data_IF_420257905385
#
_entry.id   IF_420257905385
#
_cell.length_a   1.000
_cell.length_b   1.000
_cell.length_c   1.000
_cell.angle_alpha   90.00
_cell.angle_beta   90.00
_cell.angle_gamma   90.00
#
_symmetry.space_group_name_H-M   'P 1'
#
loop_
_entity.id
_entity.type
_entity.pdbx_description
1 polymer ?
#
# COMPACT_ATOMS: atom_id res chain seq x y z
N UNK A 1 -6.34 12.26 4.55
CA UNK A 1 -7.71 11.54 5.55
C UNK A 1 -7.95 10.83 4.85
N UNK A 2 -8.71 9.59 5.13
CA UNK A 2 -8.67 8.62 4.01
C UNK A 2 -10.00 8.68 3.71
N UNK A 3 -11.02 8.09 3.09
CA UNK A 3 -12.25 8.42 2.31
C UNK A 3 -12.48 7.43 3.08
N UNK A 4 -13.93 8.44 3.82
CA UNK A 4 -14.63 8.07 4.94
C UNK A 4 -15.93 6.72 4.18
N UNK A 5 -16.42 6.54 3.25
CA UNK A 5 -17.28 6.23 2.50
C UNK A 5 -16.54 4.30 2.18
N UNK A 6 -15.33 4.62 1.77
CA UNK A 6 -14.35 3.36 1.63
C UNK A 6 -14.37 2.92 3.13
N UNK A 7 -13.99 3.34 3.79
CA UNK A 7 -13.35 2.83 4.73
C UNK A 7 -14.56 2.30 5.93
N UNK A 8 -15.47 3.00 5.89
CA UNK A 8 -16.70 2.21 6.38
C UNK A 8 -17.11 1.38 5.59
N UNK A 9 -17.01 1.11 4.75
CA UNK A 9 -17.67 -0.53 3.74
C UNK A 9 -16.59 -1.40 3.99
N UNK A 10 -15.26 -0.99 4.27
CA UNK A 10 -14.22 -2.02 4.33
C UNK A 10 -14.36 -2.47 6.04
N UNK A 11 -14.80 -1.76 6.92
CA UNK A 11 -15.12 -2.26 8.41
C UNK A 11 -16.38 -2.79 8.44
N UNK A 12 -17.10 -3.20 7.47
CA UNK A 12 -18.70 -3.82 7.41
C UNK A 12 -18.32 -5.34 6.83
N UNK A 13 -16.68 -5.14 5.83
CA UNK A 13 -16.71 -6.14 5.13
C UNK A 13 -15.86 -7.21 5.79
N UNK A 14 -15.16 -6.54 6.67
CA UNK A 14 -13.83 -7.46 7.47
C UNK A 14 -13.44 -6.47 9.01
N UNK A 15 -12.88 -7.46 9.65
CA UNK A 15 -12.33 -6.72 10.40
C UNK A 15 -10.53 -6.72 10.94
N UNK A 16 -10.54 -6.96 9.40
CA UNK A 16 -8.90 -6.66 9.10
C UNK A 16 -8.09 -5.35 9.57
N UNK A 17 -8.82 -3.83 9.74
CA UNK A 17 -8.96 -2.52 10.48
C UNK A 17 -8.55 -2.57 11.80
N UNK A 18 -8.76 -3.66 12.72
CA UNK A 18 -8.68 -3.58 13.84
C UNK A 18 -7.06 -4.82 13.95
N UNK A 19 -6.65 -4.98 13.19
CA UNK A 19 -5.88 -6.11 13.33
C UNK A 19 -4.67 -4.96 14.00
N UNK A 20 -3.43 -5.04 15.21
CA UNK A 20 -2.47 -4.47 15.87
C UNK A 20 -1.47 -4.51 14.79
N UNK A 21 -0.80 -5.51 14.18
CA UNK A 21 -0.09 -5.82 12.91
C UNK A 21 -0.68 -5.17 11.44
N UNK A 22 -1.79 -5.42 10.87
CA UNK A 22 -2.08 -4.96 9.84
C UNK A 22 -3.38 -4.63 9.66
N UNK A 23 -3.84 -3.61 10.33
CA UNK A 23 -4.66 -2.76 10.55
C UNK A 23 -4.64 -1.15 10.28
N UNK A 24 -5.52 -0.48 10.89
CA UNK A 24 -5.76 1.03 10.61
C UNK A 24 -4.61 1.26 10.83
N UNK A 25 -3.51 1.36 12.04
CA UNK A 25 -1.88 1.84 12.21
C UNK A 25 -1.28 1.79 11.54
N UNK A 26 -1.26 0.56 11.02
CA UNK A 26 0.08 0.01 9.64
C UNK A 26 -0.81 0.98 8.54
N UNK A 27 -1.75 0.73 7.99
CA UNK A 27 -2.85 1.61 7.21
C UNK A 27 -2.75 2.68 7.06
N UNK A 28 -2.46 3.69 8.42
CA UNK A 28 -2.08 5.21 8.51
C UNK A 28 -0.75 5.45 7.94
N UNK A 29 0.31 4.59 8.54
CA UNK A 29 1.74 4.82 8.43
C UNK A 29 2.28 4.63 6.99
N UNK A 30 1.45 3.53 6.59
CA UNK A 30 1.67 3.60 4.62
C UNK A 30 1.17 4.93 4.29
N UNK A 31 0.27 5.26 4.06
CA UNK A 31 -0.24 6.51 3.97
C UNK A 31 0.58 7.75 4.27
N UNK A 32 0.59 7.96 5.28
CA UNK A 32 2.11 8.97 5.88
C UNK A 32 3.49 8.34 5.06
N UNK A 33 3.67 7.31 4.97
CA UNK A 33 5.28 7.04 4.24
C UNK A 33 5.07 7.76 2.94
N UNK A 34 3.77 7.32 1.96
CA UNK A 34 3.88 7.43 0.56
C UNK A 34 4.00 8.77 0.58
N UNK A 35 2.97 9.71 0.99
CA UNK A 35 2.76 10.57 0.90
C UNK A 35 3.65 11.63 1.35
N UNK A 36 4.60 11.23 2.32
CA UNK A 36 6.17 11.60 2.04
C UNK A 36 6.83 12.07 1.04
N UNK A 37 6.71 10.47 0.16
CA UNK A 37 7.55 10.08 -0.69
C UNK A 37 7.31 11.15 -2.12
N UNK A 38 6.06 11.04 -2.23
CA UNK A 38 5.43 11.70 -3.45
C UNK A 38 5.90 12.89 -4.26
N UNK A 39 6.51 14.39 -3.09
CA UNK A 39 7.42 14.76 -3.66
C UNK A 39 8.90 14.79 -4.49
N UNK A 40 9.69 13.79 -4.11
CA UNK A 40 10.74 12.82 -4.68
C UNK A 40 10.65 12.25 -5.65
N UNK A 41 9.13 11.18 -5.67
CA UNK A 41 8.80 10.37 -6.66
C UNK A 41 8.10 11.27 -7.72
N UNK A 42 7.46 11.74 -7.83
CA UNK A 42 6.58 12.28 -8.57
C UNK A 42 5.29 11.15 -8.09
N UNK A 43 4.97 10.54 -7.00
CA UNK A 43 3.79 9.66 -7.57
C UNK A 43 2.65 10.83 -7.31
N UNK A 44 1.45 10.13 -7.83
CA UNK A 44 0.21 10.19 -7.48
C UNK A 44 -0.17 10.21 -6.24
N UNK A 45 -0.49 11.63 -5.92
CA UNK A 45 -0.92 11.32 -4.03
C UNK A 45 -2.25 11.40 -4.27
N UNK A 46 -3.14 10.78 -5.53
CA UNK A 46 -4.61 10.68 -4.85
C UNK A 46 -4.69 9.19 -4.66
N UNK A 47 -3.53 8.46 -5.20
CA UNK A 47 -3.70 7.00 -5.30
C UNK A 47 -3.51 6.49 -3.72
N UNK A 48 -2.50 7.09 -3.23
CA UNK A 48 -1.71 6.54 -2.32
C UNK A 48 -2.79 6.51 -0.79
N UNK A 49 -3.66 7.31 -0.39
CA UNK A 49 -4.77 6.77 0.56
C UNK A 49 -5.62 5.68 -0.11
N UNK A 50 -5.71 5.87 -1.15
CA UNK A 50 -6.34 4.13 -1.67
C UNK A 50 -5.78 3.22 -1.40
N UNK A 51 -4.97 3.43 -2.23
CA UNK A 51 -3.90 1.95 -1.65
C UNK A 51 -3.60 1.65 -0.18
N UNK A 52 -3.22 2.78 0.97
CA UNK A 52 -3.36 2.54 2.38
C UNK A 52 -4.49 1.91 3.02
N UNK A 53 -5.39 2.20 2.16
CA UNK A 53 -7.19 1.37 2.90
C UNK A 53 -6.85 0.02 2.18
N UNK A 54 -6.66 0.10 0.90
CA UNK A 54 -7.25 -1.50 0.26
C UNK A 54 -5.86 -2.62 0.26
N UNK A 55 -4.80 -2.26 0.40
CA UNK A 55 -3.62 -3.44 0.23
C UNK A 55 -3.39 -4.24 0.97
N UNK A 56 -3.84 -4.29 2.23
CA UNK A 56 -4.06 -5.54 3.41
C UNK A 56 -5.32 -5.99 3.84
N UNK A 57 -6.84 -4.79 3.38
CA UNK A 57 -7.49 -5.12 3.79
C UNK A 57 -8.36 -6.27 3.52
N UNK A 58 -7.92 -7.43 2.84
CA UNK A 58 -8.17 -8.63 1.89
C UNK A 58 -7.53 -9.59 2.72
N UNK A 59 -6.25 -9.32 3.54
CA UNK A 59 -5.97 -10.11 4.42
C UNK A 59 -6.73 -11.80 4.89
N UNK A 60 -6.47 -12.99 5.07
CA UNK A 60 -7.07 -13.78 5.96
C UNK A 60 -6.30 -14.36 7.35
N UNK A 61 -5.01 -14.20 7.02
CA UNK A 61 -4.14 -14.41 8.66
C UNK A 61 -3.14 -13.10 8.81
N UNK A 62 -2.55 -12.98 9.41
CA UNK A 62 -1.26 -12.28 9.75
C UNK A 62 -0.04 -12.75 10.06
N UNK A 63 0.23 -13.88 8.83
CA UNK A 63 1.14 -14.46 8.59
C UNK A 63 1.48 -13.89 7.25
N UNK A 64 1.90 -16.12 6.53
CA UNK A 64 1.67 -15.62 5.05
C UNK A 64 0.74 -15.81 4.40
N UNK A 65 0.13 -14.56 3.15
CA UNK A 65 -0.44 -14.73 3.16
C UNK A 65 -0.87 -14.33 1.48
N UNK A 66 0.47 -14.97 0.87
CA UNK A 66 0.71 -14.73 -0.63
C UNK A 66 -0.60 -13.93 -1.94
N UNK A 67 -1.69 -14.13 -1.26
CA UNK A 67 -2.66 -13.59 -2.38
C UNK A 67 -3.29 -12.61 -1.72
N UNK A 68 -3.09 -11.80 -0.67
CA UNK A 68 -3.74 -10.91 -0.25
C UNK A 68 -4.09 -10.05 -1.38
N UNK A 69 -3.44 -8.91 -1.97
CA UNK A 69 -2.83 -8.38 -2.36
C UNK A 69 -3.74 -8.31 -4.24
N UNK A 70 -4.11 -9.34 -4.80
CA UNK A 70 -4.71 -9.94 -5.39
C UNK A 70 -6.06 -9.97 -5.12
N UNK A 71 -6.91 -10.18 -4.12
CA UNK A 71 -7.77 -10.51 -3.40
C UNK A 71 -8.27 -8.92 -2.91
N UNK A 72 -6.98 -8.11 -2.45
CA UNK A 72 -7.72 -6.57 -2.17
C UNK A 72 -7.66 -5.68 -3.69
N UNK A 73 -7.17 -5.86 -4.83
CA UNK A 73 -7.78 -5.69 -6.27
C UNK A 73 -8.33 -6.04 -6.46
N UNK A 74 -9.20 -7.00 -6.63
CA UNK A 74 -10.40 -7.91 -6.74
C UNK A 74 -11.58 -7.33 -5.82
N UNK A 75 -11.83 -7.07 -4.76
CA UNK A 75 -12.21 -6.08 -3.67
C UNK A 75 -12.12 -4.77 -4.38
N UNK A 76 -11.07 -3.69 -4.47
CA UNK A 76 -11.03 -2.91 -5.37
C UNK A 76 -11.87 -2.42 -6.72
N UNK A 77 -12.27 -3.43 -7.16
CA UNK A 77 -12.97 -3.45 -8.76
C UNK A 77 -14.49 -3.52 -8.38
N UNK A 78 -14.79 -4.20 -7.39
CA UNK A 78 -16.21 -4.57 -6.42
C UNK A 78 -16.68 -3.46 -5.74
N UNK A 79 -16.05 -2.67 -5.35
CA UNK A 79 -16.12 -1.47 -5.26
C UNK A 79 -15.68 0.07 -5.62
N UNK A 80 -15.60 -0.47 -7.28
CA UNK A 80 -15.00 0.98 -7.72
C UNK A 80 -16.01 2.28 -7.49
N UNK A 81 -17.21 1.84 -7.12
CA UNK A 81 -18.39 3.26 -7.21
C UNK A 81 -18.19 3.66 -5.83
N UNK A 82 -17.15 3.56 -5.00
CA UNK A 82 -16.60 4.28 -3.59
C UNK A 82 -15.48 4.52 -4.11
N UNK A 83 -14.34 4.31 -5.07
CA UNK A 83 -13.20 4.96 -5.17
C UNK A 83 -13.17 6.37 -6.32
N UNK A 84 -12.87 7.37 -6.15
CA UNK A 84 -13.07 9.17 -6.70
C UNK A 84 -11.32 8.53 -7.62
N UNK A 85 -11.18 8.09 -8.39
CA UNK A 85 -10.08 7.95 -9.16
C UNK A 85 -10.75 7.82 -10.59
N UNK A 86 -9.85 9.08 -11.65
CA UNK A 86 -10.21 8.67 -12.80
C UNK A 86 -9.91 6.89 -13.21
N UNK A 87 -9.62 6.40 -14.73
CA UNK A 87 -9.66 5.43 -14.97
C UNK A 87 -8.33 4.64 -14.84
N UNK A 88 -7.36 5.87 -15.59
CA UNK A 88 -6.30 5.70 -15.66
C UNK A 88 -5.14 5.47 -13.96
N UNK A 89 -5.87 6.09 -13.24
CA UNK A 89 -5.41 6.30 -11.83
C UNK A 89 -5.84 4.70 -10.79
N UNK A 90 -7.28 4.20 -11.40
CA UNK A 90 -8.03 3.03 -10.81
C UNK A 90 -7.02 2.73 -11.92
N UNK A 91 -6.66 1.87 -12.89
CA UNK A 91 -5.56 0.90 -13.06
C UNK A 91 -4.55 1.20 -12.32
N UNK A 92 -3.81 1.99 -12.22
CA UNK A 92 -2.68 1.68 -11.37
C UNK A 92 -2.96 1.27 -9.69
N UNK A 93 -3.93 2.04 -9.30
CA UNK A 93 -4.31 1.58 -7.61
C UNK A 93 -4.25 -0.16 -7.57
N UNK A 94 -5.12 -0.72 -8.85
CA UNK A 94 -5.02 -2.53 -8.75
C UNK A 94 -4.07 -2.48 -9.67
N UNK A 95 -3.25 -1.94 -10.21
CA UNK A 95 -1.91 -2.93 -10.18
C UNK A 95 -0.87 -2.96 -8.68
N UNK A 96 -0.98 -1.79 -8.24
CA UNK A 96 -0.11 -1.26 -6.75
C UNK A 96 -0.96 -2.21 -5.68
N UNK A 97 -1.86 -2.89 -5.58
CA UNK A 97 -2.61 -3.74 -4.83
C UNK A 97 -2.10 -5.08 -5.00
N UNK A 98 -2.70 -5.33 -6.40
CA UNK A 98 -2.06 -6.93 -7.29
C UNK A 98 -0.66 -7.05 -6.77
N UNK A 99 0.26 -6.10 -6.59
CA UNK A 99 1.95 -6.36 -7.17
C UNK A 99 2.68 -6.22 -5.54
N UNK A 100 2.33 -5.73 -4.18
CA UNK A 100 2.67 -4.93 -3.32
C UNK A 100 3.42 -6.75 -2.63
N UNK A 101 2.98 -7.73 -2.37
CA UNK A 101 3.25 -8.79 -1.97
C UNK A 101 4.30 -9.92 -2.52
N UNK A 102 4.27 -9.83 -4.24
CA UNK A 102 5.32 -10.32 -5.18
C UNK A 102 6.26 -10.03 -5.43
N UNK A 103 6.38 -8.67 -5.44
CA UNK A 103 7.65 -7.31 -6.10
C UNK A 103 8.74 -7.69 -5.13
N UNK A 104 9.83 -8.55 -5.98
CA UNK A 104 10.96 -8.90 -5.47
C UNK A 104 11.86 -7.47 -5.74
N UNK A 105 13.50 -7.51 -5.11
CA UNK A 105 14.69 -7.15 -5.35
C UNK A 105 14.77 -7.36 -6.97
N UNK A 106 15.12 -6.37 -7.26
CA UNK A 106 15.66 -6.25 -8.54
C UNK A 106 14.37 -6.37 -9.69
N UNK A 107 13.14 -6.76 -9.43
CA UNK A 107 11.92 -6.93 -10.16
C UNK A 107 11.83 -5.34 -10.57
N UNK A 108 12.04 -4.83 -11.88
CA UNK A 108 10.70 -3.27 -12.22
C UNK A 108 9.53 -3.19 -10.98
N UNK A 109 9.97 -2.48 -10.80
CA UNK A 109 8.11 -1.91 -10.03
C UNK A 109 7.81 -1.56 -11.36
N UNK A 110 6.58 -1.38 -11.99
CA UNK A 110 5.63 -1.18 -13.30
C UNK A 110 6.48 0.51 -13.52
N UNK A 111 6.43 0.52 -14.93
CA UNK A 111 7.37 2.09 -15.24
C UNK A 111 6.45 3.17 -14.65
N UNK A 112 6.00 3.34 -13.45
CA UNK A 112 5.15 4.13 -12.76
C UNK A 112 5.74 4.41 -11.52
N UNK A 113 5.98 5.73 -11.37
CA UNK A 113 6.61 5.81 -9.42
C UNK A 113 5.51 5.84 -8.86
N UNK A 114 4.22 5.70 -9.04
CA UNK A 114 3.32 5.86 -8.12
C UNK A 114 3.54 4.12 -7.60
N UNK A 115 3.51 3.33 -8.21
CA UNK A 115 3.43 1.89 -8.19
C UNK A 115 4.28 1.66 -7.18
N UNK A 116 5.62 2.01 -7.51
CA UNK A 116 6.39 1.83 -6.56
C UNK A 116 6.83 2.36 -5.13
N UNK A 117 6.30 3.66 -5.08
CA UNK A 117 6.21 4.68 -4.01
C UNK A 117 5.03 3.72 -3.09
N UNK A 118 3.83 3.14 -3.50
CA UNK A 118 3.63 2.66 -2.93
C UNK A 118 3.57 1.36 -2.09
N UNK A 119 4.70 0.82 -2.35
CA UNK A 119 5.43 -0.76 -2.21
C UNK A 119 6.29 -0.09 -1.18
N UNK A 120 6.69 1.02 -1.78
CA UNK A 120 8.22 1.32 -0.60
C UNK A 120 7.26 1.96 0.71
N UNK A 121 5.73 2.64 0.21
CA UNK A 121 5.51 3.02 1.73
C UNK A 121 5.09 2.12 3.04
N UNK A 122 4.66 0.79 2.01
CA UNK A 122 4.45 -0.58 2.91
C UNK A 122 5.72 -0.87 3.34
N UNK A 123 6.68 -1.16 2.81
CA UNK A 123 8.07 -1.81 3.41
C UNK A 123 8.84 -0.67 4.26
N UNK A 124 8.66 0.30 4.38
CA UNK A 124 9.05 1.65 5.21
C UNK A 124 8.55 1.21 6.61
N UNK A 125 7.21 0.50 6.46
CA UNK A 125 6.64 -0.02 7.81
C UNK A 125 7.13 -0.83 8.63
N UNK A 126 7.69 -1.81 8.20
CA UNK A 126 7.78 -3.20 8.56
C UNK A 126 8.34 -3.75 9.36
N UNK A 127 9.13 -2.83 9.68
CA UNK A 127 9.75 -2.36 11.48
C UNK A 127 8.34 -2.80 12.06
N UNK A 128 7.01 -2.97 12.03
CA UNK A 128 6.12 -2.57 12.86
C UNK A 128 6.11 -4.06 13.43
N UNK A 129 6.46 -5.25 12.52
CA UNK A 129 6.53 -6.85 13.07
C UNK A 129 7.79 -6.91 13.30
N UNK A 130 8.32 -6.58 14.07
CA UNK A 130 9.95 -6.86 13.83
C UNK A 130 11.27 -7.21 13.31
N UNK A 131 10.95 -6.59 12.01
CA UNK A 131 11.90 -7.01 10.69
C UNK A 131 12.55 -5.30 10.77
N UNK A 132 14.11 -5.59 9.90
CA UNK A 132 14.80 -4.47 9.46
C UNK A 132 14.19 -3.87 8.35
N UNK A 133 13.85 -2.71 7.87
CA UNK A 133 14.03 -2.13 6.35
C UNK A 133 15.20 -2.72 5.90
N UNK A 134 15.27 -3.50 4.88
CA UNK A 134 15.89 -3.51 3.70
C UNK A 134 15.89 -3.28 2.68
N UNK A 135 16.83 -2.25 2.19
CA UNK A 135 16.94 -1.38 0.95
C UNK A 135 17.07 -2.30 -0.31
N UNK A 136 17.20 -3.23 -0.46
CA UNK A 136 17.01 -4.28 -1.28
C UNK A 136 15.80 -3.92 -1.81
N UNK A 137 14.91 -4.57 -1.18
CA UNK A 137 13.21 -4.13 -1.14
C UNK A 137 12.76 -3.07 -1.07
N UNK A 138 13.55 -2.09 -1.68
CA UNK A 138 13.13 -0.49 -1.58
C UNK A 138 13.17 -0.29 -3.51
N UNK A 139 12.39 0.55 -3.95
CA UNK A 139 12.44 0.80 -5.48
C UNK A 139 12.63 2.02 -5.64
N UNK A 140 12.15 3.08 -5.30
CA UNK A 140 13.04 4.75 -5.20
C UNK A 140 13.88 5.06 -4.65
N UNK A 141 14.87 5.51 -5.32
CA UNK A 141 15.67 6.39 -4.55
C UNK A 141 15.10 7.21 -3.58
N UNK A 142 14.41 8.16 -3.20
CA UNK A 142 13.81 8.64 -2.24
C UNK A 142 13.51 7.59 -0.91
N UNK A 143 12.83 6.47 -1.19
CA UNK A 143 12.74 5.34 0.08
C UNK A 143 13.92 4.66 0.79
N UNK A 144 14.73 4.45 -0.79
CA UNK A 144 16.04 3.95 0.19
C UNK A 144 17.21 5.11 0.91
N UNK A 145 16.72 6.73 0.50
CA UNK A 145 17.22 7.61 1.27
C UNK A 145 16.78 7.42 2.41
N UNK A 146 15.43 6.99 2.94
CA UNK A 146 14.79 7.16 4.38
C UNK A 146 15.41 5.59 5.26
N UNK A 147 15.88 4.89 4.58
CA UNK A 147 16.23 3.68 5.20
C UNK A 147 17.28 4.09 6.72
N UNK A 148 18.43 5.53 6.07
CA UNK A 148 19.28 6.17 6.84
C UNK A 148 18.58 6.93 8.32
N UNK A 149 17.97 7.20 8.01
CA UNK A 149 16.79 7.79 8.93
C UNK A 149 15.93 7.18 10.38
N UNK A 150 16.31 5.21 9.79
CA UNK A 150 15.39 4.60 10.73
C UNK A 150 16.54 4.50 12.12
N UNK A 151 17.41 4.27 11.80
CA UNK A 151 18.58 4.03 12.53
C UNK A 151 19.05 4.99 13.90
#
# INVERSE_FOLDING_TARGET
>A
MFDEKLLAQIKRDTDMWQSPWHGLKHWSRVMVNGLSLAPETGADVDIIPYFALLHDCCRHDEYEDPLHGPRAASYAKKHRHLIQLDDYQFYLLIRACAGHTHALPGCRASFNDTIATCWDADRLDIGRVGLIVDERYLFTRAAKNRVFDLI
#
